data_IF_653897904604
#
_entry.id   IF_653897904604
#
_cell.length_a   1.000
_cell.length_b   1.000
_cell.length_c   1.000
_cell.angle_alpha   90.00
_cell.angle_beta   90.00
_cell.angle_gamma   90.00
#
_symmetry.space_group_name_H-M   'P 1'
#
loop_
_entity.id
_entity.type
_entity.pdbx_description
1 polymer ?
#
# COMPACT_ATOMS: atom_id res chain seq x y z
N UNK A 1 24.50 20.43 8.58
CA UNK A 1 23.94 18.72 7.72
C UNK A 1 22.61 18.96 7.92
N UNK A 2 21.45 19.88 6.99
CA UNK A 2 20.01 19.62 7.25
C UNK A 2 19.40 18.92 6.63
N UNK A 3 18.70 17.73 7.38
CA UNK A 3 18.33 16.48 7.11
C UNK A 3 17.39 17.36 5.97
N UNK A 4 17.41 16.60 4.66
CA UNK A 4 15.65 16.85 4.01
C UNK A 4 15.33 16.05 3.82
N UNK A 5 14.37 16.44 4.79
CA UNK A 5 12.87 15.78 4.69
C UNK A 5 12.65 15.78 3.46
N UNK A 6 12.43 14.88 2.73
CA UNK A 6 11.65 14.58 1.62
C UNK A 6 10.30 14.31 1.47
N UNK A 7 9.72 15.62 1.87
CA UNK A 7 7.64 15.45 1.51
C UNK A 7 7.68 15.19 -0.16
N UNK A 8 7.94 13.92 -0.13
CA UNK A 8 7.64 13.42 -1.67
C UNK A 8 6.15 12.95 -1.48
N UNK A 9 5.43 14.06 -2.56
CA UNK A 9 4.26 13.82 -2.67
C UNK A 9 3.42 12.84 -3.30
N UNK A 10 3.39 11.64 -2.47
CA UNK A 10 3.68 10.11 -2.87
C UNK A 10 2.16 10.21 -3.30
N UNK A 11 1.52 10.33 -4.49
CA UNK A 11 -0.04 9.77 -4.95
C UNK A 11 -0.12 8.19 -5.14
N UNK A 12 -0.66 8.28 -4.08
CA UNK A 12 -1.46 6.71 -3.55
C UNK A 12 -2.58 6.29 -3.97
N UNK A 13 -2.47 5.34 -4.83
CA UNK A 13 -3.86 4.89 -5.30
C UNK A 13 -4.55 3.74 -4.02
N UNK A 14 -5.84 3.85 -3.60
CA UNK A 14 -5.80 2.76 -2.65
C UNK A 14 -6.96 2.21 -3.74
N UNK A 15 -6.71 0.66 -4.06
CA UNK A 15 -7.79 -0.12 -4.98
C UNK A 15 -8.60 -0.71 -3.78
N UNK A 16 -9.77 -0.46 -3.51
CA UNK A 16 -10.64 -1.35 -2.92
C UNK A 16 -11.80 -2.70 -3.38
N UNK A 17 -12.14 -3.31 -2.55
CA UNK A 17 -12.74 -4.43 -3.05
C UNK A 17 -14.26 -4.00 -3.09
N UNK A 18 -15.08 -4.52 -3.15
CA UNK A 18 -16.74 -4.19 -3.39
C UNK A 18 -17.22 -3.87 -2.09
N UNK A 19 -16.46 -4.46 -1.18
CA UNK A 19 -16.99 -3.79 0.23
C UNK A 19 -16.39 -2.55 0.44
N UNK A 20 -15.03 -1.96 0.34
CA UNK A 20 -14.34 -0.65 0.51
C UNK A 20 -13.20 -1.12 1.17
N UNK A 21 -13.07 -3.04 1.11
CA UNK A 21 -11.72 -3.04 1.96
C UNK A 21 -10.86 -2.60 1.13
N UNK A 22 -9.63 -1.99 1.28
CA UNK A 22 -8.10 -1.84 0.99
C UNK A 22 -7.11 -2.95 0.63
N UNK A 23 -7.29 -3.53 -1.02
CA UNK A 23 -6.72 -4.49 -0.92
C UNK A 23 -5.46 -4.10 -1.67
N UNK A 24 -4.83 -2.59 -1.91
CA UNK A 24 -3.53 -2.32 -2.31
C UNK A 24 -3.07 -0.96 -2.00
N UNK A 25 -1.97 -0.98 -1.79
CA UNK A 25 -1.46 0.65 -1.56
C UNK A 25 -0.35 0.58 -2.80
N UNK A 26 -0.74 1.52 -4.10
CA UNK A 26 0.11 1.34 -5.29
C UNK A 26 0.79 2.64 -5.24
N UNK A 27 2.33 2.97 -5.05
CA UNK A 27 3.21 3.99 -5.54
C UNK A 27 3.08 5.13 -6.96
N UNK A 28 3.13 5.27 -7.12
CA UNK A 28 3.57 6.73 -8.38
C UNK A 28 4.65 5.43 -9.79
N UNK A 29 5.19 4.87 -9.51
CA UNK A 29 5.60 3.70 -9.92
C UNK A 29 4.62 2.75 -10.81
N UNK A 30 3.33 2.91 -9.92
CA UNK A 30 2.75 1.29 -10.28
C UNK A 30 2.71 0.31 -9.27
N UNK A 31 3.86 0.04 -8.34
CA UNK A 31 4.10 -0.73 -8.23
C UNK A 31 3.23 -1.00 -6.55
N UNK A 32 2.97 -2.09 -6.07
CA UNK A 32 2.25 -2.08 -4.26
C UNK A 32 3.55 -1.73 -3.20
N UNK A 33 3.42 -0.75 -3.00
CA UNK A 33 4.05 -0.61 -1.49
C UNK A 33 3.32 -1.48 -0.61
N UNK A 34 2.19 -1.72 -0.04
CA UNK A 34 1.87 -3.12 0.16
C UNK A 34 0.03 -3.68 -0.53
N UNK A 35 0.06 -4.64 -0.09
CA UNK A 35 -1.24 -5.41 -0.62
C UNK A 35 -2.11 -6.00 0.63
N UNK A 36 -3.23 -6.30 0.76
CA UNK A 36 -4.02 -7.26 1.62
C UNK A 36 -4.72 -8.33 0.74
N UNK A 37 -4.80 -9.56 1.00
CA UNK A 37 -6.04 -10.23 0.53
C UNK A 37 -6.66 -10.60 2.42
N UNK A 38 -8.36 -10.96 2.00
CA UNK A 38 -9.19 -10.86 2.83
C UNK A 38 -10.31 -12.15 2.42
N UNK A 39 -10.40 -12.64 3.55
CA UNK A 39 -11.94 -13.61 3.62
C UNK A 39 -13.04 -12.43 3.30
N UNK A 40 -14.15 -13.82 3.17
CA UNK A 40 -15.75 -12.90 3.11
C UNK A 40 -16.03 -12.06 4.01
N UNK A 41 -15.41 -12.35 5.32
CA UNK A 41 -16.02 -11.79 6.43
C UNK A 41 -15.01 -10.52 7.14
N UNK A 42 -13.62 -10.71 5.84
CA UNK A 42 -12.66 -8.94 6.08
C UNK A 42 -11.64 -9.39 6.96
N UNK A 43 -11.39 -10.77 7.55
CA UNK A 43 -10.23 -11.31 7.97
C UNK A 43 -9.42 -11.33 6.93
N UNK A 44 -8.10 -10.08 7.52
CA UNK A 44 -6.71 -10.62 6.56
C UNK A 44 -6.18 -11.98 6.66
N UNK A 45 -6.25 -12.48 5.39
CA UNK A 45 -5.85 -13.56 4.65
C UNK A 45 -4.55 -13.32 4.80
N UNK A 46 -3.64 -12.91 3.92
CA UNK A 46 -2.52 -12.32 3.67
C UNK A 46 -2.18 -11.05 3.77
N UNK A 47 -1.12 -10.34 3.96
CA UNK A 47 -0.36 -8.86 3.65
C UNK A 47 0.83 -8.78 3.11
N UNK A 48 1.38 -8.34 2.26
CA UNK A 48 2.83 -8.29 1.55
C UNK A 48 3.11 -6.78 1.77
N UNK A 49 4.21 -6.44 1.96
CA UNK A 49 5.08 -5.30 2.46
C UNK A 49 6.14 -5.27 1.38
N UNK A 50 6.35 -4.39 -0.05
CA UNK A 50 7.30 -4.18 -0.35
C UNK A 50 8.44 -3.69 0.73
N UNK A 51 9.45 -4.68 1.32
CA UNK A 51 10.38 -4.27 1.47
C UNK A 51 11.38 -3.65 1.08
N UNK A 52 11.50 -2.47 1.53
CA UNK A 52 12.57 -1.31 0.73
C UNK A 52 13.95 -2.20 1.30
N UNK A 53 14.55 -2.42 -0.29
CA UNK A 53 15.56 -2.71 -0.59
C UNK A 53 16.69 -1.65 0.19
N UNK A 54 17.25 -1.63 1.47
CA UNK A 54 17.81 -0.66 2.22
C UNK A 54 18.73 -1.09 3.16
#
# INVERSE_FOLDING_TARGET
MVNQIKLQFAITITCCDQRGLPLALVNAEGKADWSAEYDAWGNVLSEKFQRFAS
#
